data_IF_952481475826
#
_entry.id   IF_952481475826
#
_cell.length_a   1.000
_cell.length_b   1.000
_cell.length_c   1.000
_cell.angle_alpha   90.00
_cell.angle_beta   90.00
_cell.angle_gamma   90.00
#
_symmetry.space_group_name_H-M   'P 1'
#
loop_
_entity.id
_entity.type
_entity.pdbx_description
1 polymer ?
#
# COMPACT_ATOMS: atom_id res chain seq x y z
N UNK A 1 7.95 6.97 -2.40
CA UNK A 1 8.55 6.23 -3.53
C UNK A 1 7.36 5.45 -4.27
N UNK A 2 7.29 6.18 -5.66
CA UNK A 2 6.37 6.39 -7.20
C UNK A 2 6.21 4.61 -7.78
N UNK A 3 5.25 4.81 -8.54
CA UNK A 3 4.84 3.33 -8.97
C UNK A 3 5.98 2.37 -9.71
N UNK A 4 6.30 1.50 -9.16
CA UNK A 4 7.43 0.31 -9.87
C UNK A 4 8.94 0.98 -9.86
N UNK A 5 9.23 1.86 -8.84
CA UNK A 5 10.43 2.75 -8.45
C UNK A 5 11.24 1.90 -8.13
N UNK A 6 11.13 0.72 -7.33
CA UNK A 6 12.43 -0.23 -7.11
C UNK A 6 12.54 -1.53 -8.62
N UNK A 7 11.55 -1.43 -9.20
CA UNK A 7 11.68 -2.16 -10.67
C UNK A 7 12.52 -1.42 -11.62
N UNK A 8 12.70 0.37 -11.35
CA UNK A 8 13.20 0.76 -12.43
C UNK A 8 14.36 1.87 -12.20
N UNK A 9 14.49 2.40 -10.89
CA UNK A 9 15.24 3.06 -10.48
C UNK A 9 16.34 2.15 -9.49
N UNK A 10 17.63 1.13 -10.38
CA UNK A 10 18.91 0.71 -9.55
C UNK A 10 18.91 1.04 -8.09
N UNK A 11 19.28 2.39 -8.32
CA UNK A 11 19.77 3.44 -6.92
C UNK A 11 18.60 3.45 -5.81
N UNK A 12 17.94 2.60 -5.94
CA UNK A 12 16.37 2.74 -4.66
C UNK A 12 16.98 1.75 -4.16
N UNK A 13 17.19 0.63 -4.41
CA UNK A 13 17.57 -0.36 -3.63
C UNK A 13 19.06 0.07 -2.80
N UNK A 14 19.59 0.69 -3.30
CA UNK A 14 21.11 1.43 -2.42
C UNK A 14 20.98 1.69 -1.48
N UNK A 15 19.64 2.74 -1.46
CA UNK A 15 19.02 3.86 -0.56
C UNK A 15 18.49 3.13 0.52
N UNK A 16 18.18 1.65 0.29
CA UNK A 16 17.30 1.16 1.25
C UNK A 16 17.65 1.88 3.08
N UNK A 17 18.93 1.38 3.52
CA UNK A 17 19.49 2.24 4.57
C UNK A 17 19.35 3.63 5.00
N UNK A 18 19.31 4.42 4.21
CA UNK A 18 18.91 5.78 4.38
C UNK A 18 17.59 6.42 4.56
N UNK A 19 16.82 5.53 3.68
CA UNK A 19 15.54 5.47 3.43
C UNK A 19 15.11 5.12 4.84
N UNK A 20 15.26 3.63 5.50
CA UNK A 20 15.00 3.15 6.81
C UNK A 20 15.50 4.38 7.91
N UNK A 21 16.32 4.75 8.00
CA UNK A 21 17.08 5.63 8.92
C UNK A 21 16.11 6.97 8.89
N UNK A 22 15.69 7.64 7.59
CA UNK A 22 14.49 8.40 7.18
C UNK A 22 13.39 8.00 8.06
N UNK A 23 12.86 6.89 7.78
CA UNK A 23 11.61 6.40 9.20
C UNK A 23 11.62 6.49 9.88
N UNK A 24 13.37 5.70 10.58
CA UNK A 24 13.42 6.04 12.27
C UNK A 24 13.17 7.07 13.21
N UNK A 25 13.66 8.18 11.82
CA UNK A 25 13.89 8.89 12.81
C UNK A 25 12.62 10.15 12.80
N UNK A 26 11.42 9.58 12.15
CA UNK A 26 9.99 10.52 12.26
C UNK A 26 9.42 10.58 10.80
N UNK A 27 10.19 10.17 9.54
CA UNK A 27 9.92 10.52 8.34
C UNK A 27 8.83 9.30 8.19
N UNK A 28 7.75 9.76 7.35
CA UNK A 28 6.75 9.02 6.70
C UNK A 28 7.05 8.40 5.07
N UNK A 29 7.31 7.07 4.57
CA UNK A 29 7.92 6.46 4.01
C UNK A 29 6.75 5.95 2.87
N UNK A 30 5.87 6.13 2.42
CA UNK A 30 4.75 5.75 1.26
C UNK A 30 5.68 5.03 -0.11
N UNK A 31 5.50 3.83 -0.50
CA UNK A 31 6.04 3.26 -1.23
C UNK A 31 4.74 2.22 -2.03
N UNK A 32 4.40 2.70 -3.32
CA UNK A 32 3.35 2.58 -4.55
C UNK A 32 3.86 1.18 -5.27
N UNK A 33 2.94 0.37 -5.25
CA UNK A 33 2.59 -0.33 -6.76
C UNK A 33 4.26 -0.90 -7.37
N UNK A 34 4.68 -1.83 -6.77
CA UNK A 34 5.93 -2.14 -7.41
C UNK A 34 5.57 -4.07 -7.54
N UNK A 35 6.34 -4.43 -8.18
CA UNK A 35 6.79 -5.88 -8.88
C UNK A 35 7.81 -6.83 -8.28
N UNK A 36 7.39 -7.81 -7.82
CA UNK A 36 8.69 -8.95 -7.99
C UNK A 36 8.15 -10.07 -8.46
N UNK A 37 8.52 -10.22 -9.91
CA UNK A 37 8.76 -11.51 -10.60
C UNK A 37 10.28 -11.75 -11.25
N UNK A 38 10.20 -13.16 -12.61
CA UNK A 38 11.53 -13.39 -12.80
C UNK A 38 12.08 -12.35 -13.50
N UNK A 39 11.30 -11.31 -14.19
CA UNK A 39 11.69 -10.93 -15.65
C UNK A 39 12.01 -8.77 -14.73
N UNK A 40 11.35 -8.74 -13.30
CA UNK A 40 11.71 -7.99 -12.64
C UNK A 40 11.89 -8.15 -10.85
N UNK A 41 12.67 -8.18 -10.70
CA UNK A 41 13.38 -9.24 -9.25
C UNK A 41 13.33 -7.76 -8.44
N UNK A 42 12.59 -8.25 -7.19
CA UNK A 42 13.60 -7.27 -6.27
C UNK A 42 14.67 -7.72 -5.70
N UNK A 43 15.83 -7.27 -5.70
CA UNK A 43 17.09 -7.64 -5.02
C UNK A 43 17.41 -7.60 -3.94
N UNK A 44 16.49 -7.05 -3.29
CA UNK A 44 16.49 -6.24 -1.44
C UNK A 44 15.24 -6.15 -0.85
N UNK A 45 14.98 -5.53 0.34
CA UNK A 45 14.28 -5.55 1.06
C UNK A 45 14.02 -4.05 0.33
N UNK A 46 12.33 -3.81 0.87
CA UNK A 46 11.85 -2.36 0.13
C UNK A 46 11.33 -1.52 1.46
N UNK A 47 11.04 -2.17 2.90
CA UNK A 47 10.69 -1.98 3.75
C UNK A 47 11.39 -2.35 5.67
N UNK A 48 10.93 -1.89 6.41
CA UNK A 48 11.79 -1.79 7.94
C UNK A 48 11.54 -3.64 8.28
N UNK A 49 10.35 -3.86 8.06
CA UNK A 49 10.80 -5.28 8.13
C UNK A 49 10.05 -6.46 6.99
N UNK A 50 10.56 -7.69 7.09
CA UNK A 50 10.16 -8.51 5.98
C UNK A 50 9.04 -8.69 5.23
N UNK A 51 8.61 -8.61 4.35
CA UNK A 51 7.38 -9.12 3.35
C UNK A 51 7.80 -9.36 2.03
N UNK A 52 6.75 -10.12 1.29
CA UNK A 52 6.77 -10.17 0.21
C UNK A 52 5.80 -9.70 -0.86
N UNK A 53 6.13 -9.19 -2.12
CA UNK A 53 5.23 -8.77 -3.12
C UNK A 53 4.74 -10.06 -3.31
N UNK A 54 3.36 -10.07 -3.54
CA UNK A 54 2.97 -11.62 -3.86
C UNK A 54 2.51 -10.86 -5.52
N UNK A 55 1.71 -12.04 -6.60
CA UNK A 55 0.62 -11.95 -7.29
C UNK A 55 -0.55 -11.69 -7.51
N UNK A 56 -1.04 -11.54 -5.82
CA UNK A 56 -2.65 -11.25 -5.29
C UNK A 56 -2.96 -9.83 -5.89
N UNK A 57 -4.38 -10.09 -6.18
CA UNK A 57 -5.49 -8.97 -6.65
C UNK A 57 -6.45 -9.07 -6.65
N UNK A 58 -6.86 -7.82 -6.69
CA UNK A 58 -8.35 -7.26 -6.57
C UNK A 58 -9.01 -7.07 -7.96
N UNK A 59 -8.84 -7.46 -9.02
CA UNK A 59 -9.66 -6.91 -10.16
C UNK A 59 -10.65 -6.08 -10.51
N UNK A 60 -11.46 -6.58 -9.46
CA UNK A 60 -12.92 -6.00 -9.84
C UNK A 60 -12.57 -4.81 -9.07
N UNK A 61 -13.17 -3.16 -9.88
CA UNK A 61 -13.05 -2.04 -9.27
C UNK A 61 -14.45 -1.87 -8.31
N UNK A 62 -15.37 -2.57 -8.11
CA UNK A 62 -16.48 -2.74 -7.52
C UNK A 62 -15.89 -3.50 -5.74
N UNK A 63 -15.19 -3.90 -6.05
CA UNK A 63 -15.04 -5.21 -4.67
C UNK A 63 -15.16 -4.50 -3.52
N UNK A 64 -15.86 -4.77 -2.70
CA UNK A 64 -15.97 -4.18 -1.30
C UNK A 64 -14.20 -4.01 -0.61
N UNK A 65 -14.33 -2.49 -0.13
CA UNK A 65 -12.58 -2.35 0.54
C UNK A 65 -13.32 -2.27 2.02
N UNK A 66 -13.09 -3.59 2.62
CA UNK A 66 -13.42 -3.84 4.05
C UNK A 66 -12.59 -3.60 5.13
N UNK A 67 -12.34 -2.33 6.17
CA UNK A 67 -11.09 -2.09 7.33
C UNK A 67 -10.76 -2.87 7.66
N UNK A 68 -9.87 -3.54 8.38
CA UNK A 68 -9.61 -4.81 8.76
C UNK A 68 -9.74 -4.05 10.49
N UNK A 69 -8.91 -2.76 10.68
CA UNK A 69 -9.40 -2.39 11.64
C UNK A 69 -9.78 -0.39 11.45
N UNK A 70 -11.26 -0.67 11.59
CA UNK A 70 -12.20 1.14 10.96
C UNK A 70 -11.88 1.63 12.18
N UNK A 71 -10.93 1.85 13.04
CA UNK A 71 -10.65 2.75 13.97
C UNK A 71 -9.02 3.29 13.70
N UNK A 72 -8.10 2.72 12.91
CA UNK A 72 -7.16 2.73 12.45
C UNK A 72 -6.75 4.52 11.63
N UNK A 73 -6.39 5.19 12.57
CA UNK A 73 -5.53 6.05 12.31
C UNK A 73 -5.80 6.70 10.71
N UNK A 74 -5.20 5.82 9.50
CA UNK A 74 -5.36 5.76 8.05
C UNK A 74 -6.88 5.72 7.66
N UNK A 75 -7.89 5.68 8.64
CA UNK A 75 -9.58 5.32 7.67
C UNK A 75 -9.77 6.86 8.99
N UNK A 76 -9.43 6.91 9.36
CA UNK A 76 -10.08 8.16 10.09
C UNK A 76 -9.98 9.88 10.11
N UNK A 77 -8.16 9.75 9.93
CA UNK A 77 -8.07 11.01 10.04
C UNK A 77 -7.08 11.42 8.62
N UNK A 78 -6.97 12.67 8.60
CA UNK A 78 -7.91 13.77 8.55
C UNK A 78 -9.29 13.63 8.20
N UNK A 79 -9.46 12.53 6.85
CA UNK A 79 -10.81 12.49 6.19
C UNK A 79 -10.93 11.34 7.14
N UNK A 80 -12.73 10.94 7.62
CA UNK A 80 -13.18 9.41 8.13
C UNK A 80 -13.41 9.03 6.71
N UNK A 81 -13.12 7.73 6.35
CA UNK A 81 -13.28 7.09 5.12
C UNK A 81 -14.63 6.38 5.51
N UNK A 82 -15.45 6.21 4.45
CA UNK A 82 -16.09 5.12 4.39
C UNK A 82 -16.91 4.63 2.96
N UNK A 83 -17.56 3.62 2.93
CA UNK A 83 -17.43 3.03 1.53
C UNK A 83 -17.93 3.87 0.38
N UNK A 84 -18.07 5.13 0.41
CA UNK A 84 -18.63 5.76 -0.58
C UNK A 84 -16.88 5.96 -1.14
N UNK A 85 -15.99 6.30 -0.20
CA UNK A 85 -14.70 6.27 -0.48
C UNK A 85 -13.98 5.51 -1.73
N UNK A 86 -14.66 4.38 -1.82
CA UNK A 86 -14.47 3.42 -2.66
C UNK A 86 -15.23 3.15 -3.94
N UNK A 87 -16.47 3.71 -3.93
CA UNK A 87 -17.23 4.43 -5.16
C UNK A 87 -16.05 4.61 -6.27
N UNK A 88 -16.41 4.47 -7.80
CA UNK A 88 -16.19 4.85 -8.94
C UNK A 88 -14.75 4.63 -9.01
N UNK A 89 -14.23 3.59 -7.94
CA UNK A 89 -12.74 3.33 -8.68
C UNK A 89 -12.73 3.24 -10.65
N UNK A 90 -11.90 3.31 -10.85
CA UNK A 90 -11.85 3.18 -12.23
C UNK A 90 -10.43 2.01 -12.57
N UNK A 91 -10.83 0.88 -12.76
CA UNK A 91 -10.16 -0.49 -13.35
C UNK A 91 -9.09 -0.60 -11.75
N UNK A 92 -9.62 -2.04 -11.55
CA UNK A 92 -9.35 -2.85 -10.27
C UNK A 92 -8.85 -1.56 -9.20
N UNK A 93 -8.90 -2.41 -7.90
CA UNK A 93 -8.42 -1.96 -6.89
C UNK A 93 -7.15 -1.83 -6.53
N UNK A 94 -6.35 -2.87 -6.71
CA UNK A 94 -4.85 -3.14 -6.62
C UNK A 94 -4.42 -4.55 -7.06
N UNK A 95 -3.61 -4.70 -7.48
CA UNK A 95 -2.22 -5.71 -7.50
C UNK A 95 -1.24 -5.77 -6.58
N UNK A 96 -0.74 -7.12 -6.75
CA UNK A 96 0.59 -7.62 -6.04
C UNK A 96 0.72 -7.10 -4.40
N UNK A 97 -0.37 -7.77 -4.11
CA UNK A 97 -0.49 -7.26 -2.81
C UNK A 97 0.76 -7.53 -1.60
N UNK A 98 0.87 -7.41 -0.20
CA UNK A 98 2.09 -7.66 0.10
C UNK A 98 1.46 -9.20 0.84
N UNK A 99 2.41 -10.10 1.27
CA UNK A 99 1.88 -11.64 1.72
C UNK A 99 3.40 -11.64 2.74
N UNK A 100 3.25 -13.05 3.20
CA UNK A 100 4.02 -13.28 4.51
C UNK A 100 4.99 -12.19 4.74
N UNK A 101 4.17 -11.45 5.57
CA UNK A 101 4.45 -10.33 6.36
C UNK A 101 5.16 -10.55 7.87
N UNK A 102 5.76 -9.30 8.33
CA UNK A 102 6.52 -9.86 9.57
C UNK A 102 5.02 -9.14 10.45
N UNK A 103 5.32 -10.16 11.72
CA UNK A 103 3.93 -8.99 12.59
C UNK A 103 3.78 -7.44 12.87
N UNK A 104 4.21 -7.28 12.95
CA UNK A 104 4.32 -5.45 12.85
C UNK A 104 3.99 -4.81 11.91
N UNK A 105 3.65 -5.32 10.91
CA UNK A 105 3.09 -4.65 9.72
C UNK A 105 1.41 -5.05 10.41
N UNK A 106 0.58 -3.91 10.08
CA UNK A 106 -1.13 -4.06 10.21
C UNK A 106 -1.15 -3.67 9.13
N UNK A 107 -1.92 -4.73 8.06
CA UNK A 107 -2.91 -4.55 6.79
C UNK A 107 -4.33 -3.76 7.34
N UNK A 108 -4.47 -2.89 6.64
CA UNK A 108 -5.73 -1.35 6.26
C UNK A 108 -7.35 -2.09 6.00
N UNK A 109 -6.83 -2.90 4.77
CA UNK A 109 -8.07 -3.68 4.28
C UNK A 109 -8.03 -5.07 3.86
N UNK A 110 -9.09 -5.75 3.84
CA UNK A 110 -9.24 -7.06 3.16
C UNK A 110 -10.86 -7.07 1.83
N UNK A 111 -10.48 -7.46 0.91
CA UNK A 111 -11.01 -7.45 -0.14
C UNK A 111 -10.77 -8.95 -1.39
N UNK A 112 -11.28 -8.97 -1.70
CA UNK A 112 -11.66 -9.90 -3.03
C UNK A 112 -12.49 -10.01 -3.81
N UNK A 113 -12.44 -11.06 -5.66
CA UNK A 113 -12.98 -10.46 -6.43
C UNK A 113 -14.14 -11.55 -6.47
N UNK A 114 -15.39 -11.56 -7.29
CA UNK A 114 -16.06 -12.73 -6.66
C UNK A 114 -15.68 -14.02 -6.86
N UNK A 115 -15.98 -14.49 -5.32
CA UNK A 115 -15.97 -16.07 -5.68
C UNK A 115 -14.49 -16.64 -5.36
N UNK A 116 -13.61 -15.16 -5.23
CA UNK A 116 -12.24 -15.62 -4.30
C UNK A 116 -12.07 -15.71 -3.10
N UNK A 117 -11.25 -16.51 -2.40
CA UNK A 117 -10.81 -15.73 -0.75
C UNK A 117 -10.61 -14.20 -0.52
N UNK A 118 -11.10 -14.04 0.77
CA UNK A 118 -10.67 -12.42 1.32
C UNK A 118 -9.03 -12.30 1.54
N UNK A 119 -8.42 -11.08 0.45
CA UNK A 119 -7.22 -10.95 0.63
C UNK A 119 -6.56 -9.79 1.50
N UNK A 120 -6.01 -9.94 2.23
CA UNK A 120 -5.32 -8.89 3.26
C UNK A 120 -3.90 -7.92 2.24
N UNK A 121 -3.47 -7.08 2.89
CA UNK A 121 -2.12 -7.00 2.06
C UNK A 121 -1.95 -5.96 1.02
N UNK A 122 -3.23 -5.37 0.41
CA UNK A 122 -3.00 -4.51 -0.71
C UNK A 122 -2.98 -3.00 -0.21
N UNK A 123 -3.15 -2.78 1.26
CA UNK A 123 -2.02 -1.54 1.90
C UNK A 123 -1.72 -2.20 3.83
N UNK A 124 -0.32 -2.09 3.67
CA UNK A 124 0.19 -2.48 4.97
C UNK A 124 0.76 -1.37 5.61
N UNK A 125 0.48 -1.25 7.22
CA UNK A 125 1.37 -0.02 7.58
C UNK A 125 1.94 -0.64 9.19
N UNK A 126 3.22 -0.22 8.87
CA UNK A 126 4.24 -0.52 9.93
C UNK A 126 4.93 0.67 10.77
N UNK A 127 4.86 0.77 12.09
CA UNK A 127 5.91 1.67 12.43
C UNK A 127 7.29 1.40 12.74
N UNK A 128 8.03 2.22 12.48
CA UNK A 128 9.77 1.74 12.93
C UNK A 128 10.12 2.96 13.13
N UNK A 129 10.52 3.22 14.38
CA UNK A 129 11.13 4.40 15.34
C UNK A 129 10.12 4.93 15.48
N UNK A 130 10.41 6.40 15.22
CA UNK A 130 9.30 7.29 15.65
C UNK A 130 8.37 7.60 14.04
N UNK A 131 8.89 6.86 13.01
CA UNK A 131 7.97 7.71 12.06
C UNK A 131 7.09 5.97 11.33
N UNK A 132 6.92 6.23 10.09
CA UNK A 132 5.58 5.34 9.62
C UNK A 132 6.36 4.80 8.44
N UNK A 133 6.06 3.09 7.82
CA UNK A 133 6.31 2.81 6.53
C UNK A 133 5.08 2.48 5.96
N UNK A 134 4.77 2.43 4.80
CA UNK A 134 2.89 1.98 4.30
C UNK A 134 3.49 1.27 2.73
N UNK A 135 3.71 0.47 2.76
CA UNK A 135 3.47 -0.46 1.37
C UNK A 135 1.83 -0.28 1.20
N UNK A 136 1.64 -0.24 -0.32
CA UNK A 136 0.38 -0.01 -1.03
C UNK A 136 0.33 -0.80 -2.49
N UNK A 137 -0.07 -1.72 -2.30
CA UNK A 137 -0.59 -2.31 -3.95
C UNK A 137 -1.85 -1.78 -4.57
N UNK A 138 -2.61 -1.04 -3.71
CA UNK A 138 -4.03 -0.37 -4.69
C UNK A 138 -3.24 0.49 -5.99
N UNK A 139 -4.08 0.75 -6.84
CA UNK A 139 -4.21 1.19 -8.22
C UNK A 139 -4.32 2.91 -8.16
N UNK A 140 -3.93 3.19 -6.80
CA UNK A 140 -3.52 4.66 -6.78
C UNK A 140 -3.34 5.50 -8.14
N UNK A 141 -2.36 5.37 -8.21
CA UNK A 141 -1.76 5.52 -10.17
C UNK A 141 -2.92 5.79 -11.29
N UNK A 142 -4.02 5.26 -11.05
CA UNK A 142 -5.00 5.32 -11.25
C UNK A 142 -6.09 5.98 -11.19
N UNK A 143 -6.32 5.68 -9.96
CA UNK A 143 -7.41 6.68 -9.63
C UNK A 143 -7.47 8.22 -9.12
N UNK A 144 -6.01 8.55 -9.18
CA UNK A 144 -5.62 9.84 -8.76
C UNK A 144 -5.75 10.77 -10.09
N UNK A 145 -5.26 9.95 -11.04
CA UNK A 145 -5.40 10.68 -12.23
C UNK A 145 -6.79 10.57 -13.14
N UNK A 146 -7.47 9.96 -12.59
CA UNK A 146 -9.39 10.10 -12.73
C UNK A 146 -10.17 10.40 -12.22
N UNK A 147 -9.16 11.58 -10.91
CA UNK A 147 -10.43 12.47 -10.10
C UNK A 147 -11.04 11.85 -9.03
N UNK A 148 -11.14 10.39 -8.63
CA UNK A 148 -11.19 9.96 -7.73
C UNK A 148 -11.07 9.84 -6.46
N UNK A 149 -12.70 10.80 -5.60
CA UNK A 149 -11.97 11.82 -4.25
C UNK A 149 -11.77 11.10 -3.48
N UNK A 150 -12.04 9.81 -2.87
CA UNK A 150 -11.31 8.71 -2.05
C UNK A 150 -10.34 8.37 -2.07
N UNK A 151 -9.68 8.26 -3.28
CA UNK A 151 -8.44 8.09 -3.78
C UNK A 151 -7.63 9.10 -3.33
N UNK A 152 -7.85 9.93 -2.98
CA UNK A 152 -7.16 11.42 -2.64
C UNK A 152 -7.35 11.29 -1.04
N UNK A 153 -8.87 11.15 -0.80
CA UNK A 153 -8.51 11.59 0.91
C UNK A 153 -8.06 9.94 1.41
N UNK A 154 -7.77 9.10 0.73
CA UNK A 154 -6.68 7.53 1.38
C UNK A 154 -5.40 7.92 1.48
N UNK A 155 -5.12 8.70 0.26
CA UNK A 155 -3.52 9.21 0.52
C UNK A 155 -3.52 10.30 1.20
N UNK A 156 -3.99 11.41 1.77
CA UNK A 156 -3.93 12.34 2.27
C UNK A 156 -4.20 11.89 3.66
N UNK A 157 -4.62 10.83 4.19
CA UNK A 157 -4.71 10.28 5.76
C UNK A 157 -3.22 9.29 5.50
N UNK A 158 -2.60 8.44 4.46
CA UNK A 158 -1.38 8.06 4.51
C UNK A 158 -0.21 8.96 4.91
N UNK A 159 -0.20 10.15 4.42
CA UNK A 159 0.34 11.29 4.66
C UNK A 159 0.89 11.71 5.89
N UNK A 160 -0.36 12.06 6.09
CA UNK A 160 -0.98 12.35 7.99
C UNK A 160 -0.64 11.43 8.53
N UNK A 161 -0.09 10.08 8.40
CA UNK A 161 -0.06 9.12 9.85
C UNK A 161 1.32 9.52 10.51
#
# INVERSE_FOLDING_TARGET
VGVRAYNTRPRLMALHAPLMDYVKGGGRLIVQYNTNNRFNPLDGPIGPFPFQITRDRVTDETAAMTPVDPKHPALTRPNRLGESDYADWVQERGLYFAGDWDSRYQPLFSAHDAGEAPLEGSTIVARHGKGVFVYTGLSLFRQLPAGVPGAYRLLANLLAL
#
